data_IF_297533609990
#
_entry.id   IF_297533609990
#
_cell.length_a   1.000
_cell.length_b   1.000
_cell.length_c   1.000
_cell.angle_alpha   90.00
_cell.angle_beta   90.00
_cell.angle_gamma   90.00
#
_symmetry.space_group_name_H-M   'P 1'
#
loop_
_entity.id
_entity.type
_entity.pdbx_description
1 polymer ?
#
# COMPACT_ATOMS: atom_id res chain seq x y z
N UNK A 1 5.27 8.98 7.84
CA UNK A 1 4.68 8.80 8.77
C UNK A 1 5.32 7.78 9.59
N UNK A 2 6.17 6.93 9.56
CA UNK A 2 6.65 6.45 10.06
C UNK A 2 7.71 7.04 11.73
N UNK A 3 7.96 8.35 11.01
CA UNK A 3 9.20 9.25 11.61
C UNK A 3 8.33 9.06 13.48
N UNK A 4 9.09 9.25 14.00
CA UNK A 4 8.63 9.27 15.35
C UNK A 4 7.93 8.07 16.07
N UNK A 5 7.97 7.54 15.49
CA UNK A 5 7.14 5.97 15.53
C UNK A 5 7.77 4.93 16.78
N UNK A 6 7.66 4.46 17.32
CA UNK A 6 8.76 3.55 18.01
C UNK A 6 8.23 1.57 17.39
N UNK A 7 8.64 1.48 16.87
CA UNK A 7 8.19 -0.37 16.22
C UNK A 7 9.21 -1.57 17.40
N UNK A 8 8.18 -2.17 17.88
CA UNK A 8 9.07 -3.32 18.35
C UNK A 8 8.72 -3.99 17.51
N UNK A 9 9.97 -4.71 17.01
CA UNK A 9 10.09 -5.97 16.04
C UNK A 9 10.53 -7.08 16.78
N UNK A 10 9.60 -7.89 17.23
CA UNK A 10 9.35 -9.43 17.41
C UNK A 10 10.40 -10.44 16.59
N UNK A 11 11.60 -10.97 15.92
CA UNK A 11 12.38 -11.69 15.98
C UNK A 11 11.88 -13.75 15.82
N UNK A 12 11.54 -14.29 15.78
CA UNK A 12 11.32 -15.65 15.85
C UNK A 12 11.84 -16.54 15.24
N UNK A 13 12.94 -17.75 15.84
CA UNK A 13 13.51 -18.52 15.17
C UNK A 13 12.88 -19.83 14.10
N UNK A 14 12.61 -18.79 12.99
CA UNK A 14 12.29 -19.89 11.38
C UNK A 14 13.25 -18.80 10.23
N UNK A 15 13.46 -19.71 9.85
CA UNK A 15 14.50 -19.74 8.46
C UNK A 15 14.58 -18.29 8.24
N UNK A 16 13.15 -17.59 7.77
CA UNK A 16 12.59 -16.63 7.35
C UNK A 16 13.50 -15.03 8.51
N UNK A 17 13.93 -15.01 9.39
CA UNK A 17 14.93 -14.72 10.82
C UNK A 17 15.17 -13.51 9.86
N UNK A 18 15.81 -14.06 8.41
CA UNK A 18 16.89 -12.89 7.87
C UNK A 18 16.53 -11.97 7.20
N UNK A 19 14.91 -12.29 6.48
CA UNK A 19 14.09 -11.59 5.74
C UNK A 19 13.87 -10.13 7.02
N UNK A 20 13.56 -10.39 8.27
CA UNK A 20 13.09 -9.42 9.44
C UNK A 20 14.69 -8.45 9.81
N UNK A 21 15.49 -8.72 8.99
CA UNK A 21 16.58 -7.28 8.61
C UNK A 21 16.67 -6.14 7.82
N UNK A 22 15.97 -6.74 6.56
CA UNK A 22 15.13 -6.49 5.27
C UNK A 22 14.28 -5.13 6.04
N UNK A 23 13.27 -5.90 6.84
CA UNK A 23 12.40 -5.24 7.42
C UNK A 23 12.41 -4.59 8.46
N UNK A 24 13.36 -4.44 9.12
CA UNK A 24 14.32 -3.13 10.18
C UNK A 24 14.52 -2.54 9.60
N UNK A 25 15.62 -2.80 8.51
CA UNK A 25 16.43 -1.78 7.82
C UNK A 25 15.32 -0.67 6.95
N UNK A 26 13.85 -0.92 6.47
CA UNK A 26 13.43 -0.50 5.79
C UNK A 26 12.61 0.39 6.75
N UNK A 27 12.21 -0.06 7.96
CA UNK A 27 11.54 0.83 8.78
C UNK A 27 12.15 1.90 9.51
N UNK A 28 13.66 1.50 9.44
CA UNK A 28 14.24 2.71 10.18
C UNK A 28 14.90 4.00 8.87
N UNK A 29 14.62 3.53 7.61
CA UNK A 29 15.12 4.24 6.92
C UNK A 29 13.64 5.18 6.65
N UNK A 30 12.32 4.46 6.97
CA UNK A 30 10.97 5.35 7.24
C UNK A 30 10.94 6.58 8.10
N UNK A 31 12.25 6.40 9.08
CA UNK A 31 12.09 7.23 10.28
C UNK A 31 11.68 6.62 12.05
N UNK A 32 11.30 5.11 11.80
CA UNK A 32 10.69 4.46 13.08
C UNK A 32 11.60 4.18 13.55
N UNK A 33 11.65 4.59 15.64
CA UNK A 33 12.85 3.78 16.06
C UNK A 33 12.03 2.03 16.38
N UNK A 34 12.85 1.67 15.86
CA UNK A 34 12.73 0.57 15.90
C UNK A 34 13.39 -0.79 16.67
N UNK A 35 12.90 -1.41 17.75
CA UNK A 35 13.69 -2.20 19.26
C UNK A 35 13.43 -3.22 19.02
N UNK A 36 14.30 -4.25 19.37
CA UNK A 36 14.49 -5.38 18.15
C UNK A 36 14.58 -6.38 19.61
N UNK A 37 13.66 -6.97 19.41
CA UNK A 37 13.07 -8.02 20.42
C UNK A 37 13.27 -9.83 19.51
N UNK A 38 14.59 -10.24 20.10
CA UNK A 38 15.00 -11.55 19.89
C UNK A 38 14.64 -12.93 20.40
N UNK A 39 13.99 -14.01 19.92
CA UNK A 39 13.87 -15.39 20.71
C UNK A 39 15.39 -16.04 20.41
N UNK A 40 15.49 -16.86 21.68
CA UNK A 40 16.96 -17.68 21.69
C UNK A 40 17.17 -18.28 20.54
N UNK A 41 15.79 -18.76 20.22
CA UNK A 41 16.13 -19.27 18.66
C UNK A 41 16.25 -18.71 17.32
N UNK A 42 16.04 -17.69 17.14
CA UNK A 42 16.27 -16.25 16.33
C UNK A 42 17.51 -15.97 16.01
N UNK A 43 18.48 -15.68 17.28
CA UNK A 43 20.10 -15.80 17.75
C UNK A 43 20.69 -16.72 16.82
N UNK A 44 20.47 -17.78 17.00
CA UNK A 44 20.89 -19.50 16.25
C UNK A 44 20.69 -19.27 14.56
N UNK A 45 19.70 -17.91 13.76
CA UNK A 45 19.74 -17.87 12.50
C UNK A 45 20.02 -16.95 12.05
N UNK A 46 20.22 -15.43 13.13
CA UNK A 46 20.85 -14.19 12.38
C UNK A 46 21.05 -13.70 13.99
N UNK A 47 22.73 -12.89 13.61
CA UNK A 47 23.57 -12.55 14.50
C UNK A 47 22.48 -11.22 14.92
N UNK A 48 22.09 -10.96 16.32
CA UNK A 48 21.84 -9.59 17.11
C UNK A 48 22.50 -8.41 16.67
N UNK A 49 23.83 -8.94 16.46
CA UNK A 49 24.76 -8.03 15.85
C UNK A 49 24.24 -7.13 14.68
N UNK A 50 23.40 -8.02 13.48
CA UNK A 50 22.90 -7.22 12.42
C UNK A 50 22.06 -6.50 12.64
N UNK A 51 20.69 -6.93 13.29
CA UNK A 51 19.66 -5.73 14.19
C UNK A 51 20.24 -4.86 14.35
N UNK A 52 21.41 -4.63 15.12
CA UNK A 52 21.95 -3.28 15.88
C UNK A 52 22.37 -2.53 14.94
N UNK A 53 23.37 -2.97 14.15
CA UNK A 53 23.83 -2.10 13.10
C UNK A 53 22.88 -1.73 11.85
N UNK A 54 21.88 -2.03 12.15
CA UNK A 54 20.75 -1.56 10.91
C UNK A 54 19.81 -0.52 11.48
N UNK A 55 19.45 -1.02 12.93
CA UNK A 55 18.30 0.10 13.82
C UNK A 55 18.94 1.17 15.01
N UNK A 56 20.30 0.77 14.59
CA UNK A 56 21.29 1.61 16.06
C UNK A 56 20.21 1.56 17.18
N UNK A 57 19.97 0.49 17.60
CA UNK A 57 19.38 0.40 19.17
C UNK A 57 19.88 -0.65 19.14
N UNK A 58 20.01 -0.97 21.03
CA UNK A 58 20.31 -2.41 22.03
C UNK A 58 19.37 -3.62 20.92
N UNK A 59 19.68 -4.81 20.80
CA UNK A 59 18.80 -5.72 20.56
C UNK A 59 18.64 -7.27 21.74
N UNK A 60 17.29 -7.14 22.34
CA UNK A 60 17.27 -7.73 23.60
C UNK A 60 16.55 -9.16 23.25
N UNK A 61 17.68 -10.00 23.67
CA UNK A 61 17.38 -11.38 23.28
C UNK A 61 17.26 -12.45 24.83
N UNK A 62 17.41 -11.73 25.88
CA UNK A 62 17.06 -11.95 26.72
C UNK A 62 16.49 -11.35 28.37
N UNK A 63 15.48 -12.52 28.93
CA UNK A 63 14.62 -11.48 29.96
C UNK A 63 14.92 -10.79 31.15
N UNK A 64 16.14 -11.52 31.49
CA UNK A 64 17.02 -11.19 32.76
C UNK A 64 18.29 -10.81 32.80
N UNK A 65 18.56 -10.05 31.44
CA UNK A 65 20.02 -9.60 31.06
C UNK A 65 19.88 -8.51 31.69
N UNK A 66 20.60 -7.64 32.76
CA UNK A 66 20.74 -6.16 33.33
C UNK A 66 20.13 -5.23 32.33
N UNK A 67 18.91 -4.51 32.61
CA UNK A 67 18.38 -3.48 31.32
C UNK A 67 19.98 -2.39 31.55
N UNK A 68 20.16 -1.89 29.84
CA UNK A 68 21.04 -0.87 29.74
C UNK A 68 20.63 0.65 30.16
N UNK A 69 18.72 1.02 29.54
CA UNK A 69 17.96 2.02 29.96
C UNK A 69 16.55 1.89 30.45
N UNK A 70 16.44 0.72 30.57
CA UNK A 70 14.52 0.52 31.29
C UNK A 70 14.92 -0.29 32.78
N UNK A 71 14.42 0.24 33.97
CA UNK A 71 14.07 -0.59 35.23
C UNK A 71 13.19 -2.17 34.94
N UNK A 72 12.22 -1.63 33.97
CA UNK A 72 11.40 -3.15 33.62
C UNK A 72 11.72 -3.14 32.02
N UNK A 73 12.08 -3.40 31.34
CA UNK A 73 12.55 -3.66 30.00
C UNK A 73 11.37 -3.87 29.04
N UNK A 74 10.35 -5.00 29.69
CA UNK A 74 9.44 -5.99 29.56
C UNK A 74 8.04 -4.67 29.24
N UNK A 75 7.93 -4.25 30.76
CA UNK A 75 7.02 -3.42 30.49
C UNK A 75 6.99 -1.86 29.70
N UNK A 76 8.35 -0.84 29.90
CA UNK A 76 8.47 0.20 29.27
C UNK A 76 8.56 0.45 28.10
N UNK A 77 9.09 -1.18 27.15
CA UNK A 77 9.19 -1.29 25.86
C UNK A 77 8.12 -1.10 25.45
N UNK A 78 7.26 -2.14 26.47
CA UNK A 78 5.42 -2.79 25.82
C UNK A 78 4.55 -1.39 25.82
N UNK A 79 5.16 -0.58 26.83
CA UNK A 79 4.18 1.28 26.90
C UNK A 79 4.92 2.45 25.55
N UNK A 80 6.02 2.20 25.84
CA UNK A 80 7.10 2.82 24.54
C UNK A 80 6.33 2.37 23.25
N UNK A 81 6.07 1.23 22.57
CA UNK A 81 5.55 0.57 21.35
C UNK A 81 4.33 1.24 20.75
N UNK A 82 4.28 2.04 19.37
CA UNK A 82 3.60 1.96 18.57
C UNK A 82 2.92 1.19 18.21
N UNK A 83 3.71 0.11 17.95
CA UNK A 83 3.09 -1.18 17.39
C UNK A 83 4.00 -2.25 18.29
N UNK A 84 3.73 -3.73 18.12
CA UNK A 84 4.47 -4.76 18.08
C UNK A 84 4.24 -5.68 17.23
N UNK A 85 5.54 -5.47 16.63
CA UNK A 85 5.49 -6.83 15.00
C UNK A 85 6.17 -7.29 15.30
N UNK A 86 5.53 -8.87 14.54
CA UNK A 86 6.55 -10.19 14.86
C UNK A 86 6.30 -10.76 13.69
N UNK A 87 7.59 -10.96 13.33
CA UNK A 87 8.06 -11.56 11.68
C UNK A 87 9.66 -11.75 11.66
N UNK A 88 9.69 -12.82 11.52
CA UNK A 88 8.49 -14.20 11.26
C UNK A 88 8.14 -14.54 12.26
N UNK A 89 6.58 -14.42 12.72
CA UNK A 89 6.12 -15.32 13.44
C UNK A 89 5.88 -16.97 13.24
N UNK A 90 6.67 -17.69 14.06
CA UNK A 90 6.67 -19.24 13.99
C UNK A 90 5.78 -19.99 14.83
N UNK A 91 4.92 -20.81 14.63
CA UNK A 91 3.65 -21.58 15.17
C UNK A 91 3.90 -22.00 16.46
N UNK A 92 5.38 -22.26 16.99
CA UNK A 92 5.54 -22.28 18.54
C UNK A 92 5.41 -20.94 19.34
N UNK A 93 5.40 -19.64 18.78
CA UNK A 93 5.29 -18.49 19.25
C UNK A 93 3.97 -18.07 19.31
N UNK A 94 3.27 -18.04 18.28
CA UNK A 94 1.73 -18.35 17.98
C UNK A 94 0.98 -18.80 18.86
N UNK A 95 1.28 -19.99 18.91
CA UNK A 95 0.71 -21.17 20.05
C UNK A 95 1.23 -20.60 21.96
N UNK A 96 2.30 -20.02 22.27
CA UNK A 96 2.36 -19.25 23.23
C UNK A 96 1.58 -18.18 23.13
N UNK A 97 1.49 -17.20 22.22
CA UNK A 97 0.70 -16.25 22.38
C UNK A 97 -1.30 -16.32 22.81
N UNK A 98 -1.74 -17.08 21.86
CA UNK A 98 -2.35 -17.82 22.03
C UNK A 98 -3.23 -18.13 23.48
N UNK A 99 -2.01 -18.98 24.04
CA UNK A 99 -2.26 -19.64 25.43
C UNK A 99 -2.09 -18.96 26.43
N UNK A 100 -1.27 -17.60 25.92
CA UNK A 100 -1.14 -16.38 27.23
C UNK A 100 0.21 -16.70 27.76
N UNK A 101 1.29 -17.88 26.90
CA UNK A 101 2.60 -18.01 28.03
C UNK A 101 3.51 -16.64 27.89
N UNK A 102 4.34 -16.41 28.69
CA UNK A 102 5.39 -15.24 28.95
C UNK A 102 6.64 -16.07 29.12
N UNK A 103 7.11 -17.12 28.68
CA UNK A 103 8.30 -17.76 29.03
C UNK A 103 9.82 -17.11 28.19
N UNK A 104 10.02 -15.74 27.66
CA UNK A 104 10.27 -15.15 27.50
C UNK A 104 10.32 -13.86 26.99
N UNK A 105 11.14 -13.39 26.50
CA UNK A 105 10.77 -11.30 26.49
C UNK A 105 10.05 -10.76 25.52
N UNK A 106 9.83 -11.26 24.51
CA UNK A 106 8.96 -11.52 23.50
C UNK A 106 8.01 -11.69 23.75
N UNK A 107 7.46 -12.55 24.64
CA UNK A 107 6.17 -13.34 24.60
C UNK A 107 5.10 -12.25 25.58
N UNK A 108 6.56 -11.87 26.73
CA UNK A 108 5.73 -10.98 28.07
C UNK A 108 5.69 -9.49 27.34
N UNK A 109 6.62 -8.92 26.58
CA UNK A 109 5.95 -7.46 26.29
C UNK A 109 4.73 -7.63 25.14
N UNK A 110 4.87 -8.73 24.41
CA UNK A 110 3.50 -9.62 23.83
C UNK A 110 2.07 -9.13 24.80
N UNK A 111 2.28 -9.77 25.94
CA UNK A 111 0.81 -9.72 27.24
C UNK A 111 0.81 -8.22 27.47
N UNK A 112 1.64 -7.80 27.89
CA UNK A 112 1.70 -6.88 28.62
C UNK A 112 1.33 -4.98 27.79
N UNK A 113 1.68 -5.29 26.66
CA UNK A 113 1.72 -3.84 25.74
C UNK A 113 0.16 -3.94 25.65
N UNK A 114 -0.28 -2.05 24.97
CA UNK A 114 -1.81 -2.00 24.80
C UNK A 114 -1.80 -1.66 23.24
N UNK A 115 -0.48 -1.69 22.36
CA UNK A 115 -0.30 -1.15 21.33
C UNK A 115 -1.12 -2.32 20.32
N UNK A 116 -1.30 -1.86 18.93
CA UNK A 116 -1.92 -2.69 18.11
C UNK A 116 -0.50 -4.04 17.82
N UNK A 117 -0.98 -5.40 17.27
CA UNK A 117 -0.19 -6.42 17.53
C UNK A 117 -0.05 -6.88 16.35
N UNK A 118 0.84 -7.18 15.32
CA UNK A 118 1.26 -7.56 14.78
C UNK A 118 1.52 -8.80 14.18
N UNK A 119 1.26 -9.93 13.26
CA UNK A 119 2.02 -10.93 13.09
C UNK A 119 2.13 -11.52 12.13
N UNK A 120 3.18 -11.57 11.41
CA UNK A 120 3.61 -12.12 10.41
C UNK A 120 4.14 -13.80 10.04
N UNK A 121 3.36 -14.39 10.17
CA UNK A 121 3.38 -15.93 10.16
C UNK A 121 4.49 -16.29 9.36
N UNK A 122 5.40 -17.19 9.68
CA UNK A 122 6.22 -18.02 8.26
C UNK A 122 6.97 -19.24 9.48
N UNK A 123 6.68 -20.10 8.12
CA UNK A 123 6.20 -22.30 8.80
C UNK A 123 6.47 -22.67 7.25
N UNK A 124 6.58 -23.96 7.49
CA UNK A 124 5.74 -24.64 6.72
C UNK A 124 4.68 -24.86 6.14
N UNK A 125 4.15 -25.29 5.14
CA UNK A 125 2.82 -25.72 4.92
C UNK A 125 1.64 -26.25 5.34
N UNK A 126 2.51 -27.32 6.06
CA UNK A 126 1.52 -28.30 6.77
C UNK A 126 1.47 -28.20 7.88
N UNK A 127 2.26 -27.14 8.67
CA UNK A 127 2.17 -26.35 9.70
C UNK A 127 1.29 -25.38 10.03
N UNK A 128 1.10 -24.23 8.65
CA UNK A 128 0.82 -23.82 8.52
C UNK A 128 -1.15 -24.02 8.25
N UNK A 129 -1.42 -25.01 7.64
CA UNK A 129 -2.38 -25.66 7.54
C UNK A 129 -3.29 -26.46 8.59
N UNK A 130 -2.24 -26.61 9.73
CA UNK A 130 -2.60 -27.51 10.50
C UNK A 130 -3.72 -26.90 11.96
N UNK A 131 -4.69 -27.71 12.14
CA UNK A 131 -5.83 -27.49 12.68
C UNK A 131 -5.38 -26.41 13.98
N UNK A 132 -4.55 -27.21 14.85
CA UNK A 132 -3.79 -26.39 16.01
C UNK A 132 -3.78 -24.92 15.58
N UNK A 133 -2.74 -24.78 14.31
CA UNK A 133 -2.21 -23.60 14.22
C UNK A 133 -3.39 -22.54 13.47
N UNK A 134 -4.32 -23.16 13.18
CA UNK A 134 -5.30 -22.09 12.60
C UNK A 134 -6.61 -21.70 13.04
N UNK A 135 -6.54 -22.91 14.74
CA UNK A 135 -7.35 -22.13 16.02
C UNK A 135 -6.90 -21.41 16.58
N UNK A 136 -5.22 -21.00 16.94
CA UNK A 136 -4.21 -20.60 17.44
C UNK A 136 -4.81 -19.25 17.03
N UNK A 137 -4.35 -18.77 15.66
CA UNK A 137 -4.49 -17.76 14.46
C UNK A 137 -6.16 -17.04 14.75
N UNK A 138 -7.31 -17.62 14.86
CA UNK A 138 -8.08 -17.24 14.85
C UNK A 138 -8.34 -16.78 15.97
N UNK A 139 -8.14 -17.77 17.41
CA UNK A 139 -8.47 -17.10 18.37
C UNK A 139 -7.61 -15.65 18.37
N UNK A 140 -6.02 -15.31 18.21
CA UNK A 140 -5.69 -14.43 18.37
C UNK A 140 -6.14 -13.51 17.12
N UNK A 141 -6.62 -13.53 16.33
CA UNK A 141 -7.70 -12.39 15.46
C UNK A 141 -8.73 -12.15 16.17
N UNK A 142 -9.60 -12.93 16.92
CA UNK A 142 -10.60 -12.42 17.93
C UNK A 142 -10.00 -11.57 19.24
N UNK A 143 -9.35 -11.56 19.19
CA UNK A 143 -8.23 -11.00 20.16
C UNK A 143 -8.15 -9.42 19.81
N UNK A 144 -7.93 -8.91 18.49
CA UNK A 144 -7.61 -8.07 17.67
C UNK A 144 -5.89 -8.40 17.48
N UNK A 145 -5.62 -9.30 17.66
CA UNK A 145 -4.21 -9.08 16.41
C UNK A 145 -4.12 -9.56 15.21
N UNK A 146 -3.18 -8.78 14.50
CA UNK A 146 -3.83 -8.42 13.04
C UNK A 146 -2.71 -9.49 12.36
N UNK A 147 -3.06 -10.35 11.65
CA UNK A 147 -2.55 -11.73 10.96
C UNK A 147 -2.13 -10.98 9.56
N UNK A 148 -0.46 -10.74 9.31
CA UNK A 148 -0.78 -10.43 7.20
C UNK A 148 -0.23 -11.72 7.15
N UNK A 149 -1.05 -12.45 6.28
CA UNK A 149 -1.14 -13.60 5.68
C UNK A 149 -0.18 -13.80 5.04
N UNK A 150 0.48 -15.40 5.17
CA UNK A 150 1.65 -16.17 4.44
C UNK A 150 1.83 -15.88 3.16
N UNK A 151 2.88 -15.92 2.40
CA UNK A 151 2.70 -15.61 0.66
C UNK A 151 2.64 -16.90 0.58
N UNK A 152 2.50 -17.18 -0.85
CA UNK A 152 2.24 -18.87 -1.60
C UNK A 152 3.45 -18.27 -2.19
N UNK A 153 4.25 -19.93 -2.14
CA UNK A 153 5.41 -19.55 -3.52
C UNK A 153 6.50 -21.39 -2.85
N UNK A 154 7.70 -21.13 -3.42
CA UNK A 154 8.83 -22.38 -2.78
C UNK A 154 8.79 -22.12 -1.44
N UNK A 155 9.04 -22.74 -0.73
CA UNK A 155 9.34 -23.14 0.89
C UNK A 155 11.02 -23.51 0.92
N UNK A 156 11.91 -23.45 1.85
CA UNK A 156 12.84 -23.74 2.12
C UNK A 156 12.90 -25.66 1.76
N UNK A 157 11.82 -26.03 2.54
CA UNK A 157 11.52 -27.13 2.29
C UNK A 157 11.31 -27.64 1.03
N UNK A 158 11.56 -27.34 0.10
CA UNK A 158 11.09 -27.30 -1.61
C UNK A 158 10.17 -27.72 -2.27
N UNK A 159 9.39 -27.83 -1.12
CA UNK A 159 7.94 -27.69 -1.06
C UNK A 159 7.24 -26.25 -1.93
N UNK A 160 5.87 -26.45 -2.91
CA UNK A 160 5.01 -24.89 -2.80
C UNK A 160 3.66 -25.17 -1.90
N UNK A 161 3.76 -23.99 -1.68
CA UNK A 161 2.63 -23.54 -0.60
C UNK A 161 2.61 -22.64 -0.13
N UNK A 162 1.63 -22.17 0.67
CA UNK A 162 1.26 -20.88 1.79
C UNK A 162 1.84 -20.96 3.28
N UNK A 163 2.94 -20.24 3.24
CA UNK A 163 3.70 -20.37 5.00
C UNK A 163 4.97 -19.45 4.72
N UNK A 164 5.56 -18.93 3.36
CA UNK A 164 6.48 -18.66 3.34
C UNK A 164 6.06 -17.50 4.24
N UNK A 165 7.45 -16.35 4.57
CA UNK A 165 6.36 -14.87 5.21
C UNK A 165 6.21 -13.93 4.17
N UNK A 166 5.23 -13.53 4.39
CA UNK A 166 4.66 -12.13 3.43
C UNK A 166 5.97 -11.33 3.01
N UNK A 167 5.96 -10.50 1.45
CA UNK A 167 6.69 -9.82 1.58
C UNK A 167 6.86 -8.65 2.31
N UNK A 168 8.34 -8.23 2.27
CA UNK A 168 8.58 -6.64 3.17
C UNK A 168 7.41 -5.84 3.13
N UNK A 169 7.52 -5.42 1.98
CA UNK A 169 6.28 -4.38 1.20
C UNK A 169 4.54 -4.62 2.38
N UNK A 170 4.26 -5.45 1.83
CA UNK A 170 3.32 -5.91 2.78
C UNK A 170 2.65 -5.64 4.04
N UNK A 171 3.66 -6.10 4.88
CA UNK A 171 4.51 -6.16 5.94
C UNK A 171 4.54 -4.61 6.34
N UNK A 172 5.34 -3.88 6.08
CA UNK A 172 5.32 -2.22 6.12
C UNK A 172 4.05 -1.77 5.76
N UNK A 173 3.11 -1.99 4.61
CA UNK A 173 1.96 -1.53 4.40
C UNK A 173 0.93 -1.60 5.48
N UNK A 174 0.49 -3.20 6.35
CA UNK A 174 0.19 -3.22 7.45
C UNK A 174 0.92 -2.35 8.64
N UNK A 175 1.60 -1.98 8.82
CA UNK A 175 2.24 -1.30 9.33
C UNK A 175 1.54 0.07 9.43
N UNK A 176 1.72 0.48 8.71
CA UNK A 176 1.48 1.79 8.29
C UNK A 176 -0.55 1.96 8.21
N UNK A 177 -1.18 1.15 7.86
CA UNK A 177 -2.42 1.15 8.33
C UNK A 177 -2.62 1.28 9.16
N UNK A 178 -2.03 0.03 10.02
CA UNK A 178 -2.40 -0.06 11.52
C UNK A 178 -2.26 1.53 12.17
N UNK A 179 -1.10 2.16 12.57
CA UNK A 179 -0.50 2.95 12.86
C UNK A 179 -1.50 4.44 12.41
N UNK A 180 -1.73 4.54 11.03
CA UNK A 180 -2.56 5.44 10.45
C UNK A 180 -3.92 5.82 10.60
N UNK A 181 -4.47 4.05 10.91
CA UNK A 181 -6.30 4.54 11.71
C UNK A 181 -6.91 5.62 12.57
N UNK A 182 -6.25 6.35 13.15
CA UNK A 182 -6.45 7.54 13.82
C UNK A 182 -6.15 9.41 12.91
N UNK A 183 -5.42 9.36 11.78
CA UNK A 183 -5.44 9.96 11.07
C UNK A 183 -6.08 10.87 10.48
N UNK A 184 -6.29 11.95 9.95
CA UNK A 184 -7.33 13.17 9.26
C UNK A 184 -8.07 13.06 8.31
N UNK A 185 -7.94 11.54 7.44
CA UNK A 185 -8.59 10.81 6.88
C UNK A 185 -9.35 10.12 7.58
N UNK A 186 -9.52 9.40 8.99
CA UNK A 186 -10.00 8.51 9.72
C UNK A 186 -11.17 8.71 9.27
N UNK A 187 -12.03 7.50 8.68
CA UNK A 187 -13.70 7.09 8.31
C UNK A 187 -14.03 8.03 7.34
N UNK A 188 -12.65 8.18 6.00
CA UNK A 188 -13.11 8.97 5.15
C UNK A 188 -13.22 7.78 3.88
N UNK A 189 -14.19 7.82 2.96
CA UNK A 189 -14.12 6.51 1.94
C UNK A 189 -13.20 7.41 0.74
N UNK A 190 -12.51 6.97 0.48
CA UNK A 190 -11.60 7.76 -1.00
C UNK A 190 -11.73 6.18 -1.59
N UNK A 191 -12.37 6.96 -2.99
CA UNK A 191 -12.19 6.19 -4.54
C UNK A 191 -10.80 6.74 -5.40
N UNK A 192 -9.81 5.46 -5.48
CA UNK A 192 -8.54 6.18 -6.40
C UNK A 192 -8.72 4.96 -7.63
N UNK A 193 -8.55 6.22 -8.82
CA UNK A 193 -8.13 4.91 -10.28
C UNK A 193 -6.47 5.26 -10.54
N UNK A 194 -5.68 4.32 -11.34
CA UNK A 194 -4.76 3.67 -11.12
C UNK A 194 -4.28 3.10 -12.49
N UNK A 195 -3.67 2.71 -12.93
CA UNK A 195 -3.16 2.21 -14.43
C UNK A 195 -3.14 3.16 -15.45
N UNK A 196 -2.91 2.08 -16.96
CA UNK A 196 -3.68 2.48 -17.97
C UNK A 196 -4.57 1.83 -18.43
N UNK A 197 -5.29 1.86 -19.14
CA UNK A 197 -7.08 1.03 -19.69
C UNK A 197 -5.92 0.48 -20.77
N UNK A 198 -6.70 -0.35 -21.31
CA UNK A 198 -6.13 -2.02 -22.33
C UNK A 198 -7.72 -2.10 -23.07
N UNK A 199 -7.51 -1.60 -24.24
CA UNK A 199 -8.92 -1.32 -24.96
C UNK A 199 -8.38 -2.68 -25.61
N UNK A 200 -9.46 -3.61 -26.32
CA UNK A 200 -8.56 -4.94 -27.40
C UNK A 200 -8.90 -4.32 -28.18
N UNK A 201 -7.82 -4.59 -29.54
CA UNK A 201 -8.57 -4.23 -30.16
C UNK A 201 -8.38 -6.14 -31.61
N UNK A 202 -7.87 -7.05 -30.70
CA UNK A 202 -8.00 -8.78 -30.66
C UNK A 202 -6.95 -9.35 -29.47
N UNK A 203 -7.57 -10.36 -29.40
CA UNK A 203 -7.09 -11.93 -28.05
C UNK A 203 -5.30 -11.44 -27.35
N UNK A 204 -5.03 -10.42 -28.64
CA UNK A 204 -3.33 -10.70 -28.30
C UNK A 204 -2.88 -8.83 -28.41
N UNK A 205 -3.73 -8.16 -29.02
CA UNK A 205 -3.55 -7.08 -28.75
C UNK A 205 -4.41 -5.67 -28.55
N UNK A 206 -4.37 -4.55 -27.99
CA UNK A 206 -4.86 -3.58 -27.39
C UNK A 206 -4.11 -1.92 -27.78
N UNK A 207 -4.73 -1.31 -27.63
CA UNK A 207 -4.67 0.33 -27.59
C UNK A 207 -4.62 0.57 -26.05
N UNK A 208 -3.78 1.22 -25.56
CA UNK A 208 -3.51 1.79 -24.47
C UNK A 208 -2.23 2.50 -23.93
N UNK A 209 -2.44 3.29 -22.80
CA UNK A 209 -1.76 4.55 -22.96
C UNK A 209 -0.27 4.24 -21.50
N UNK A 210 0.86 4.48 -21.94
CA UNK A 210 2.24 4.17 -21.03
C UNK A 210 1.98 4.64 -19.59
N UNK A 211 0.82 4.23 -18.57
CA UNK A 211 0.50 4.46 -17.15
C UNK A 211 1.29 3.28 -16.53
N UNK A 212 2.26 3.89 -15.99
CA UNK A 212 2.96 2.49 -14.66
C UNK A 212 2.11 2.36 -13.87
N UNK A 213 1.04 3.45 -13.71
CA UNK A 213 0.08 3.03 -12.09
C UNK A 213 0.75 3.41 -10.64
N UNK A 214 1.74 4.03 -10.86
CA UNK A 214 2.51 4.55 -9.49
C UNK A 214 1.91 5.71 -8.97
N UNK A 215 1.45 6.54 -9.82
CA UNK A 215 0.75 7.94 -8.91
C UNK A 215 -0.58 7.19 -8.22
N UNK A 216 -1.27 6.49 -8.99
CA UNK A 216 -2.61 5.89 -8.26
C UNK A 216 -2.31 5.26 -7.22
N UNK A 217 -1.46 4.31 -7.04
CA UNK A 217 -1.03 3.16 -6.31
C UNK A 217 -0.20 4.24 -5.30
N UNK A 218 0.49 5.51 -5.08
CA UNK A 218 0.81 6.33 -4.24
C UNK A 218 -0.18 7.06 -3.71
N UNK A 219 -0.58 7.63 -4.20
CA UNK A 219 -1.92 8.06 -3.79
C UNK A 219 -3.25 7.40 -2.86
N UNK A 220 -3.80 5.82 -3.32
CA UNK A 220 -4.26 5.17 -2.25
C UNK A 220 -3.58 4.77 -1.20
N UNK A 221 -2.31 4.11 -1.09
CA UNK A 221 -1.52 3.99 0.25
C UNK A 221 -1.85 5.33 0.88
N UNK A 222 -1.05 6.35 0.39
CA UNK A 222 -1.27 7.91 1.03
C UNK A 222 -2.33 7.73 2.03
N UNK A 223 -3.60 8.28 1.70
CA UNK A 223 -4.92 8.08 1.74
C UNK A 223 -5.46 6.83 2.74
N UNK A 224 -4.87 5.55 2.67
CA UNK A 224 -5.12 4.16 3.72
C UNK A 224 -3.90 5.47 4.83
N UNK A 225 -2.75 5.42 4.67
CA UNK A 225 -2.14 5.64 6.03
C UNK A 225 -2.01 6.91 6.57
N UNK A 226 -3.25 7.95 5.82
CA UNK A 226 -3.76 8.76 6.94
C UNK A 226 -5.01 8.00 7.46
N UNK A 227 -5.51 7.20 7.41
CA UNK A 227 -6.92 6.52 7.89
C UNK A 227 -8.25 6.14 7.19
N UNK A 228 -7.92 6.53 5.93
CA UNK A 228 -9.38 6.39 5.13
C UNK A 228 -9.27 4.89 4.47
N UNK A 229 -10.78 4.50 4.19
CA UNK A 229 -11.34 3.73 3.65
C UNK A 229 -11.22 3.45 2.31
N UNK A 230 -9.93 2.72 1.54
CA UNK A 230 -9.79 3.26 0.36
C UNK A 230 -10.30 2.11 -0.60
N UNK A 231 -10.85 2.42 -1.55
CA UNK A 231 -11.31 1.14 -2.80
C UNK A 231 -10.47 2.15 -4.28
N UNK A 232 -9.15 1.23 -4.78
CA UNK A 232 -8.51 1.54 -5.80
C UNK A 232 -8.98 0.86 -6.98
N UNK A 233 -9.13 1.39 -7.49
CA UNK A 233 -9.97 0.80 -9.01
C UNK A 233 -8.55 0.78 -10.45
N UNK A 234 -7.91 -0.61 -10.65
CA UNK A 234 -6.81 -0.22 -11.05
C UNK A 234 -6.73 -1.26 -12.06
N UNK A 235 -6.72 -0.44 -13.18
CA UNK A 235 -6.43 -1.08 -14.98
C UNK A 235 -5.16 -2.10 -14.72
N UNK A 236 -4.64 -2.49 -15.79
CA UNK A 236 -3.40 -3.33 -15.49
C UNK A 236 -2.15 -2.72 -15.00
N UNK A 237 -0.87 -3.26 -14.37
CA UNK A 237 0.07 -2.86 -13.73
C UNK A 237 1.11 -3.91 -13.57
N UNK A 238 2.20 -3.40 -13.07
CA UNK A 238 3.50 -4.20 -12.32
C UNK A 238 3.27 -4.36 -11.29
N UNK A 239 2.86 -3.67 -10.52
CA UNK A 239 2.42 -3.26 -9.25
C UNK A 239 1.89 -4.12 -8.30
N UNK A 240 2.38 -5.04 -7.34
CA UNK A 240 1.53 -5.59 -6.04
C UNK A 240 0.61 -4.98 -5.21
N UNK A 241 -0.57 -5.37 -5.34
CA UNK A 241 -1.65 -4.99 -4.60
C UNK A 241 -1.33 -3.99 -3.09
N UNK A 242 -1.58 -3.40 -3.01
CA UNK A 242 -1.11 -2.39 -1.65
C UNK A 242 -2.08 -3.10 -0.09
N UNK A 243 -1.36 -3.60 0.29
CA UNK A 243 -1.87 -3.48 1.79
C UNK A 243 -2.75 -2.83 2.51
N UNK A 244 -4.18 -3.81 2.53
CA UNK A 244 -5.00 -2.38 3.75
C UNK A 244 -6.32 -2.03 2.85
N UNK A 245 -5.71 -2.06 1.16
CA UNK A 245 -6.40 -1.52 0.00
C UNK A 245 -7.90 -2.47 -0.30
N UNK A 246 -8.83 -2.04 -0.67
CA UNK A 246 -9.43 -2.86 -1.55
C UNK A 246 -9.57 -2.68 -3.08
N UNK A 247 -8.81 -3.52 -3.66
CA UNK A 247 -8.60 -3.27 -5.38
C UNK A 247 -9.20 -4.41 -6.31
N UNK A 248 -9.87 -3.38 -6.83
CA UNK A 248 -10.73 -3.76 -7.85
C UNK A 248 -10.03 -3.52 -9.57
N UNK A 249 -9.64 -4.86 -9.83
CA UNK A 249 -8.46 -5.45 -11.33
C UNK A 249 -10.07 -4.90 -12.03
N UNK A 250 -9.49 -4.19 -13.39
CA UNK A 250 -10.35 -3.56 -14.63
C UNK A 250 -9.37 -3.40 -15.68
N UNK A 251 -9.62 -3.72 -16.88
CA UNK A 251 -9.09 -3.84 -17.86
C UNK A 251 -9.24 -2.21 -18.98
N UNK A 252 -10.34 -2.27 -19.63
CA UNK A 252 -11.26 -1.11 -20.48
C UNK A 252 -11.67 -0.25 -19.29
N UNK A 253 -11.79 0.98 -20.55
CA UNK A 253 -12.33 2.02 -19.89
C UNK A 253 -13.96 1.70 -19.69
N UNK A 254 -14.71 0.95 -20.12
CA UNK A 254 -16.19 0.82 -19.55
C UNK A 254 -15.75 -0.18 -18.22
N UNK A 255 -15.20 -0.92 -18.20
CA UNK A 255 -15.20 -1.75 -16.49
C UNK A 255 -14.75 -0.62 -15.41
N UNK A 256 -13.33 0.22 -15.79
CA UNK A 256 -13.19 1.31 -15.24
C UNK A 256 -14.39 2.04 -14.48
N UNK A 257 -15.00 2.08 -15.25
CA UNK A 257 -16.31 3.04 -15.24
C UNK A 257 -17.24 2.48 -14.91
N UNK A 258 -17.84 1.35 -14.64
CA UNK A 258 -18.87 0.86 -14.01
C UNK A 258 -18.60 0.19 -12.67
N UNK A 259 -16.55 0.08 -12.23
CA UNK A 259 -16.48 -0.41 -11.21
C UNK A 259 -16.26 1.40 -10.76
N UNK A 260 -16.62 2.36 -11.07
CA UNK A 260 -16.27 3.63 -10.07
C UNK A 260 -17.32 3.95 -10.03
N UNK A 261 -18.46 3.77 -10.88
CA UNK A 261 -19.75 4.01 -10.25
C UNK A 261 -20.57 3.44 -9.66
N UNK A 262 -20.26 2.13 -8.99
CA UNK A 262 -20.63 1.27 -8.08
C UNK A 262 -19.30 1.64 -6.59
N UNK A 263 -18.25 1.74 -6.45
CA UNK A 263 -17.83 2.52 -5.35
C UNK A 263 -17.48 3.69 -5.13
N UNK A 264 -18.70 4.25 -6.03
CA UNK A 264 -18.58 6.15 -5.42
C UNK A 264 -19.94 6.57 -4.69
N UNK A 265 -20.94 5.66 -4.71
CA UNK A 265 -21.71 5.66 -4.01
C UNK A 265 -22.17 5.88 -2.40
N UNK A 266 -20.94 5.78 -2.03
CA UNK A 266 -20.41 6.32 -0.49
C UNK A 266 -19.34 6.96 -0.13
N UNK A 267 -18.32 7.46 -1.26
CA UNK A 267 -17.72 7.85 -1.04
C UNK A 267 -17.52 9.42 -0.78
N UNK A 268 -16.53 9.84 -0.05
CA UNK A 268 -15.97 11.50 0.03
C UNK A 268 -15.27 11.91 -0.98
N UNK A 269 -14.28 10.91 -1.81
CA UNK A 269 -14.17 11.67 -2.45
C UNK A 269 -13.36 10.66 -3.69
N UNK A 270 -13.01 11.04 -5.08
CA UNK A 270 -12.75 10.52 -6.47
C UNK A 270 -11.90 10.87 -6.31
N UNK A 271 -10.41 10.14 -6.92
CA UNK A 271 -9.25 10.27 -7.26
C UNK A 271 -8.71 9.65 -8.95
N UNK A 272 -8.79 10.95 -9.39
CA UNK A 272 -8.89 9.88 -10.87
C UNK A 272 -7.23 9.95 -11.57
N UNK A 273 -6.44 8.95 -10.90
CA UNK A 273 -5.22 8.97 -11.29
C UNK A 273 -4.80 7.97 -12.13
N UNK A 274 -5.66 7.53 -12.91
CA UNK A 274 -5.65 6.52 -14.02
C UNK A 274 -5.41 6.99 -15.36
N UNK A 275 -4.33 6.47 -16.02
CA UNK A 275 -4.80 7.25 -17.81
C UNK A 275 -5.36 6.40 -18.94
N UNK A 276 -6.72 7.21 -18.60
CA UNK A 276 -8.16 6.13 -19.36
C UNK A 276 -7.92 6.59 -20.86
N UNK A 277 -7.55 5.64 -21.55
CA UNK A 277 -7.98 5.53 -23.21
C UNK A 277 -8.61 6.56 -23.38
N UNK A 278 -8.60 7.79 -24.12
CA UNK A 278 -10.01 8.52 -24.61
C UNK A 278 -10.28 7.92 -25.63
N UNK A 279 -9.78 7.13 -26.54
CA UNK A 279 -10.39 6.32 -27.87
C UNK A 279 -10.57 4.50 -27.71
N UNK A 280 -11.29 3.80 -27.92
CA UNK A 280 -11.50 2.46 -28.05
C UNK A 280 -11.99 1.85 -29.48
N UNK A 281 -11.55 0.61 -30.50
CA UNK A 281 -11.75 0.75 -31.34
C UNK A 281 -13.33 0.34 -31.22
N UNK A 282 -13.58 0.30 -32.42
CA UNK A 282 -15.08 0.14 -32.63
C UNK A 282 -15.96 -1.20 -32.30
N UNK A 283 -15.10 -1.95 -32.70
CA UNK A 283 -15.44 -3.34 -32.59
C UNK A 283 -13.89 -4.32 -32.27
N UNK A 284 -14.18 -5.14 -31.26
CA UNK A 284 -12.69 -5.77 -31.21
C UNK A 284 -13.16 -7.42 -31.60
N UNK A 285 -12.31 -7.33 -32.70
CA UNK A 285 -11.74 -9.03 -33.38
C UNK A 285 -12.07 -9.88 -32.29
N UNK A 286 -12.71 -10.87 -32.28
CA UNK A 286 -12.87 -12.36 -31.31
C UNK A 286 -11.38 -13.37 -31.51
N UNK A 287 -10.87 -12.95 -33.05
CA UNK A 287 -9.76 -13.95 -33.50
C UNK A 287 -8.92 -13.08 -33.53
N UNK A 288 -7.49 -13.53 -33.30
CA UNK A 288 -6.31 -13.43 -33.29
C UNK A 288 -6.38 -12.39 -35.29
N UNK A 289 -6.10 -11.06 -35.35
CA UNK A 289 -6.24 -10.54 -37.10
C UNK A 289 -4.87 -11.32 -37.80
N UNK A 290 -4.92 -11.74 -38.47
CA UNK A 290 -3.92 -12.64 -39.45
C UNK A 290 -3.41 -11.50 -40.17
N UNK A 291 -1.74 -11.48 -40.36
CA UNK A 291 -1.23 -10.60 -41.38
C UNK A 291 -1.42 -10.26 -42.46
N UNK A 292 -2.26 -11.14 -43.06
CA UNK A 292 -2.11 -11.42 -44.88
C UNK A 292 -2.66 -10.17 -45.47
N UNK A 293 -2.98 -9.16 -44.67
CA UNK A 293 -2.44 -7.61 -45.49
C UNK A 293 -1.64 -6.92 -45.24
N UNK A 294 -1.21 -6.21 -45.95
CA UNK A 294 0.02 -5.20 -46.24
C UNK A 294 -0.32 -4.19 -45.40
N UNK A 295 -1.47 -3.58 -44.62
CA UNK A 295 -1.92 -2.54 -44.18
C UNK A 295 -3.32 -2.97 -43.26
N UNK A 296 -3.50 -2.28 -42.53
CA UNK A 296 -4.02 -2.22 -41.06
C UNK A 296 -4.75 -0.86 -40.56
N UNK A 297 -6.32 -1.19 -40.92
CA UNK A 297 -6.89 0.10 -40.60
C UNK A 297 -7.50 -0.72 -38.93
N UNK A 298 -7.56 0.80 -38.29
CA UNK A 298 -8.79 0.65 -37.49
C UNK A 298 -9.41 1.49 -37.23
N UNK A 299 -10.90 1.16 -36.65
CA UNK A 299 -12.21 2.56 -36.89
C UNK A 299 -12.01 2.51 -35.30
N UNK A 300 -11.97 3.92 -34.97
CA UNK A 300 -11.79 3.92 -33.43
C UNK A 300 -12.90 5.13 -32.80
N UNK A 301 -13.44 5.10 -31.54
CA UNK A 301 -14.73 5.49 -31.07
C UNK A 301 -14.36 6.25 -29.80
N UNK A 302 -14.87 6.98 -29.37
CA UNK A 302 -14.23 7.95 -27.73
C UNK A 302 -14.83 7.32 -27.05
N UNK A 303 -14.12 6.90 -26.00
CA UNK A 303 -14.93 6.58 -25.14
C UNK A 303 -15.52 7.48 -23.96
N UNK A 304 -16.50 7.09 -23.01
CA UNK A 304 -17.02 7.67 -21.89
C UNK A 304 -15.67 8.59 -21.33
N UNK A 305 -16.53 9.39 -20.76
CA UNK A 305 -15.86 10.04 -20.01
C UNK A 305 -16.27 10.28 -18.36
N UNK A 306 -15.38 9.03 -17.71
CA UNK A 306 -15.65 8.75 -16.29
C UNK A 306 -16.25 10.13 -15.40
N UNK A 307 -15.60 11.21 -15.28
CA UNK A 307 -15.33 12.10 -14.07
C UNK A 307 -16.55 13.19 -14.62
N UNK A 308 -17.40 13.23 -15.72
CA UNK A 308 -18.85 13.64 -16.31
C UNK A 308 -19.61 13.26 -15.96
N UNK A 309 -19.58 11.49 -15.93
CA UNK A 309 -20.66 10.92 -16.10
C UNK A 309 -20.62 10.07 -14.28
N UNK A 310 -19.88 10.19 -13.83
CA UNK A 310 -20.30 9.48 -12.28
C UNK A 310 -20.84 10.40 -11.19
N UNK A 311 -21.77 10.39 -10.90
CA UNK A 311 -23.06 11.27 -10.37
C UNK A 311 -22.41 11.20 -8.48
N UNK A 312 -22.93 12.12 -8.01
CA UNK A 312 -22.38 12.33 -6.52
C UNK A 312 -21.77 13.31 -5.82
N UNK A 313 -22.10 13.32 -4.77
CA UNK A 313 -21.84 14.20 -3.74
C UNK A 313 -20.55 13.80 -3.07
N UNK A 314 -19.59 14.00 -4.42
CA UNK A 314 -18.24 13.28 -3.57
C UNK A 314 -17.18 15.16 -3.86
N UNK A 315 -15.95 14.73 -3.47
CA UNK A 315 -14.61 16.04 -4.06
C UNK A 315 -14.30 15.30 -5.46
N UNK A 316 -13.77 15.82 -6.60
CA UNK A 316 -13.84 15.32 -7.87
C UNK A 316 -12.13 16.27 -7.83
N UNK A 317 -10.81 15.44 -7.75
CA UNK A 317 -10.04 15.28 -8.30
C UNK A 317 -9.58 14.72 -9.39
N UNK A 318 -9.12 15.43 -10.61
CA UNK A 318 -8.05 15.15 -12.13
C UNK A 318 -7.16 14.80 -12.40
N UNK A 319 -6.39 14.26 -13.02
CA UNK A 319 -5.39 14.30 -13.65
C UNK A 319 -4.69 14.85 -14.57
N UNK A 320 -4.06 16.03 -15.38
CA UNK A 320 -3.98 16.53 -16.44
C UNK A 320 -2.66 16.42 -17.09
N UNK A 321 -1.94 15.55 -17.88
CA UNK A 321 -1.10 15.45 -18.51
C UNK A 321 -0.78 16.32 -19.76
N UNK A 322 -0.27 17.30 -20.15
CA UNK A 322 -0.30 18.04 -20.97
C UNK A 322 1.14 18.18 -21.45
N UNK A 323 1.38 18.92 -22.66
CA UNK A 323 2.71 18.75 -23.18
C UNK A 323 2.97 20.54 -22.98
N UNK A 324 2.18 21.36 -23.64
CA UNK A 324 2.23 22.41 -23.72
C UNK A 324 0.98 23.35 -23.01
N UNK A 325 1.53 24.42 -22.50
CA UNK A 325 0.52 25.70 -21.98
C UNK A 325 -0.53 25.05 -20.59
N UNK A 326 0.62 24.31 -19.72
CA UNK A 326 0.26 23.22 -19.14
C UNK A 326 -0.98 23.89 -17.87
N UNK A 327 -0.40 24.75 -17.41
CA UNK A 327 -1.68 25.27 -16.43
C UNK A 327 -3.00 26.13 -17.43
N UNK A 328 -3.03 26.48 -18.68
CA UNK A 328 -3.97 27.32 -18.66
C UNK A 328 -4.83 26.17 -19.69
N UNK A 329 -4.53 25.25 -20.15
CA UNK A 329 -5.48 23.57 -20.59
C UNK A 329 -5.63 22.99 -19.44
N UNK A 330 -4.98 23.10 -17.81
CA UNK A 330 -5.90 22.24 -16.48
C UNK A 330 -7.10 23.24 -16.56
N UNK A 331 -6.81 24.56 -16.46
CA UNK A 331 -7.54 25.58 -15.61
C UNK A 331 -9.32 25.04 -16.64
N UNK A 332 -8.83 24.80 -17.99
CA UNK A 332 -10.17 24.67 -19.40
C UNK A 332 -10.76 23.30 -18.35
N UNK A 333 -9.58 22.58 -18.20
CA UNK A 333 -10.19 21.27 -17.94
C UNK A 333 -11.27 20.98 -16.80
N UNK A 334 -10.34 21.52 -15.93
CA UNK A 334 -11.33 21.80 -14.21
C UNK A 334 -12.60 22.59 -14.34
N UNK A 335 -12.52 23.78 -15.30
CA UNK A 335 -14.38 23.54 -15.76
C UNK A 335 -14.54 23.02 -16.12
N UNK A 336 -14.83 22.85 -17.31
CA UNK A 336 -15.30 21.74 -18.08
C UNK A 336 -16.08 20.43 -17.77
N UNK A 337 -15.12 20.06 -16.86
CA UNK A 337 -15.27 18.55 -16.13
C UNK A 337 -15.94 18.79 -14.68
N UNK A 338 -16.24 20.29 -13.96
CA UNK A 338 -16.66 20.47 -12.62
C UNK A 338 -16.02 19.96 -11.61
N UNK A 339 -14.35 20.06 -11.94
CA UNK A 339 -13.38 19.31 -10.57
C UNK A 339 -13.52 19.80 -9.73
N UNK A 340 -12.96 19.99 -8.34
CA UNK A 340 -12.89 20.61 -6.96
C UNK A 340 -11.16 21.08 -7.39
N UNK A 341 -10.64 19.90 -7.72
CA UNK A 341 -9.00 19.73 -7.98
C UNK A 341 -8.28 19.36 -9.17
N UNK A 342 -7.90 20.35 -10.05
CA UNK A 342 -7.06 19.05 -11.01
C UNK A 342 -5.10 19.31 -10.72
N UNK A 343 -4.46 17.79 -10.86
CA UNK A 343 -3.28 17.86 -10.59
C UNK A 343 -2.73 18.06 -12.07
N UNK A 344 -2.16 19.23 -12.26
CA UNK A 344 -1.80 19.04 -13.55
C UNK A 344 0.06 18.69 -13.79
N UNK A 345 0.62 18.18 -14.80
CA UNK A 345 2.03 17.79 -15.62
C UNK A 345 1.92 18.04 -16.31
N UNK A 346 3.55 18.00 -16.62
CA UNK A 346 4.19 18.28 -18.03
C UNK A 346 5.04 16.56 -17.65
N UNK A 347 4.49 16.36 -19.43
CA UNK A 347 5.08 14.90 -19.72
C UNK A 347 6.32 15.09 -20.76
N UNK A 348 6.83 16.15 -21.03
CA UNK A 348 8.07 16.71 -22.09
C UNK A 348 9.40 16.20 -20.98
N UNK A 349 9.68 16.62 -20.01
CA UNK A 349 10.40 16.50 -19.11
C UNK A 349 10.53 14.09 -18.63
N UNK A 350 11.67 14.58 -18.89
CA UNK A 350 12.60 12.99 -19.01
C UNK A 350 12.41 12.70 -17.19
N UNK A 351 12.47 13.43 -16.57
CA UNK A 351 12.30 13.06 -14.58
C UNK A 351 11.09 13.40 -13.98
N UNK A 352 10.27 13.57 -14.89
CA UNK A 352 8.55 13.68 -14.46
C UNK A 352 7.61 12.98 -15.16
N UNK A 353 6.63 12.41 -14.47
CA UNK A 353 4.92 11.64 -14.85
C UNK A 353 5.33 10.04 -14.94
N UNK A 354 5.46 9.52 -16.61
CA UNK A 354 4.98 8.13 -16.66
C UNK A 354 6.38 7.28 -16.16
N UNK A 355 5.89 6.47 -16.15
CA UNK A 355 7.10 5.36 -15.63
C UNK A 355 8.08 5.57 -14.75
N UNK A 356 8.62 6.88 -14.38
CA UNK A 356 9.25 7.70 -13.06
C UNK A 356 8.85 7.42 -11.56
N UNK A 357 9.63 7.63 -10.63
CA UNK A 357 9.12 7.54 -9.56
C UNK A 357 8.80 8.96 -9.00
N UNK A 358 9.76 10.17 -9.38
CA UNK A 358 9.43 11.28 -8.91
C UNK A 358 7.84 11.90 -10.29
N UNK A 359 7.91 13.25 -9.56
CA UNK A 359 6.96 13.92 -10.46
C UNK A 359 6.91 15.55 -10.04
N UNK A 360 6.80 16.31 -11.60
CA UNK A 360 7.05 17.72 -10.91
C UNK A 360 5.40 18.52 -11.13
N UNK A 361 4.50 18.66 -10.16
CA UNK A 361 3.23 18.86 -10.44
C UNK A 361 2.78 20.55 -10.13
N UNK A 362 1.62 21.10 -10.75
CA UNK A 362 0.20 22.45 -10.72
C UNK A 362 -0.15 22.01 -10.12
N UNK A 363 -1.27 22.09 -8.61
CA UNK A 363 -2.14 21.64 -8.47
C UNK A 363 -2.90 22.94 -8.48
N UNK A 364 -3.81 22.47 -9.14
CA UNK A 364 -5.25 23.90 -8.67
C UNK A 364 -6.52 23.49 -8.61
N UNK A 365 -6.84 24.52 -7.65
CA UNK A 365 -7.98 24.59 -7.01
C UNK A 365 -9.37 25.19 -8.13
N UNK A 366 -10.77 24.86 -7.48
CA UNK A 366 -11.88 25.15 -8.20
C UNK A 366 -11.66 26.82 -8.11
N UNK A 367 -11.41 27.56 -7.31
CA UNK A 367 -10.82 28.66 -7.44
C UNK A 367 -9.93 29.63 -8.45
N UNK A 368 -9.12 29.08 -9.17
CA UNK A 368 -7.94 28.83 -9.78
C UNK A 368 -6.44 29.15 -9.35
N UNK A 369 -6.47 28.85 -7.40
CA UNK A 369 -5.46 28.90 -6.78
C UNK A 369 -4.22 27.91 -7.77
N UNK A 370 -3.21 27.69 -7.97
CA UNK A 370 -2.36 27.37 -8.71
C UNK A 370 -1.16 27.04 -7.65
N UNK A 371 -0.60 25.85 -6.99
CA UNK A 371 0.26 25.52 -6.16
C UNK A 371 1.49 25.10 -6.99
N UNK A 372 2.58 25.43 -7.28
CA UNK A 372 3.89 24.89 -7.95
C UNK A 372 4.45 23.82 -7.19
N UNK A 373 4.47 22.74 -7.63
CA UNK A 373 5.40 21.54 -6.46
C UNK A 373 6.73 21.84 -6.86
N UNK A 374 7.65 21.28 -6.23
CA UNK A 374 9.07 21.32 -6.81
C UNK A 374 8.93 19.49 -7.60
N UNK A 375 10.20 19.01 -8.12
CA UNK A 375 10.50 17.96 -8.45
C UNK A 375 10.11 16.82 -7.12
N UNK A 376 9.34 16.80 -6.52
CA UNK A 376 8.97 15.45 -5.60
C UNK A 376 9.30 14.07 -6.05
N UNK A 377 9.09 12.55 -5.02
CA UNK A 377 8.72 11.34 -5.28
C UNK A 377 7.39 11.49 -5.10
N UNK A 378 6.64 10.75 -5.65
CA UNK A 378 5.10 10.57 -6.40
C UNK A 378 4.17 10.45 -4.97
N UNK A 379 5.01 10.00 -3.73
CA UNK A 379 4.54 10.09 -2.63
C UNK A 379 4.21 11.02 -1.99
N UNK A 380 5.62 11.76 -2.08
CA UNK A 380 5.26 13.18 -1.38
C UNK A 380 4.45 14.09 -2.41
N UNK A 381 4.00 14.02 -3.57
CA UNK A 381 3.05 14.55 -4.69
C UNK A 381 1.64 13.67 -4.22
N UNK A 382 1.52 12.50 -3.38
CA UNK A 382 0.57 12.16 -3.37
C UNK A 382 -0.11 12.88 -1.87
N UNK A 383 0.70 12.73 -0.81
CA UNK A 383 1.01 13.46 0.47
C UNK A 383 -0.04 15.04 0.63
N UNK A 384 0.76 15.90 -0.76
CA UNK A 384 0.48 17.06 -0.86
C UNK A 384 -1.14 16.76 -1.92
N UNK A 385 -1.65 16.17 -2.45
CA UNK A 385 -2.93 16.09 -3.18
C UNK A 385 -3.46 15.83 -2.19
N UNK A 386 -3.20 14.86 -1.14
CA UNK A 386 -4.77 14.70 -0.05
C UNK A 386 -4.85 15.74 0.98
N UNK A 387 -3.57 16.92 1.47
CA UNK A 387 -3.78 18.27 1.84
C UNK A 387 -5.14 18.98 1.43
N UNK A 388 -4.74 18.71 -0.12
CA UNK A 388 -5.86 19.61 -0.40
C UNK A 388 -7.47 18.95 -0.58
N UNK A 389 -7.13 17.96 -0.51
CA UNK A 389 -8.74 17.10 -0.24
C UNK A 389 -9.35 16.82 1.22
N UNK A 390 -8.13 16.95 1.92
CA UNK A 390 -8.59 16.97 3.59
C UNK A 390 -9.07 18.54 4.02
N UNK A 391 -8.12 19.58 3.14
CA UNK A 391 -9.08 20.98 3.56
C UNK A 391 -10.62 21.06 2.99
N UNK A 392 -10.82 20.60 1.45
CA UNK A 392 -12.17 20.62 1.12
C UNK A 392 -12.93 19.89 1.79
N UNK A 393 -12.70 18.35 2.10
CA UNK A 393 -13.56 17.61 3.62
C UNK A 393 -13.85 18.03 4.44
N UNK A 394 -13.12 19.13 4.89
CA UNK A 394 -13.08 20.34 6.24
C UNK A 394 -14.14 21.24 6.64
N UNK A 395 -14.06 21.63 5.08
CA UNK A 395 -14.85 23.16 4.48
C UNK A 395 -16.00 22.78 3.96
N UNK A 396 -16.67 21.51 4.19
CA UNK A 396 -18.11 20.78 3.70
C UNK A 396 -18.96 20.16 5.09
#
# INVERSE_FOLDING_TARGET
MLTDKTVVLGVTGGIAAYKAADLASKLTQDGARVEVVMTEAATKLVAPLTFHTLTHTPVITDMFTAPIEYDETHISLSEAADAVVIAPATANTIAKMAAGMTDNMLTSIVLATKAPVIIAPAMNVNMWENPVTQENVNKLKSRGFIIVEPGYGRLASGKMGRGRLADVESIIGTIKQVLGRKGDLARRRIVVTAGGTQEPVDPVRYIGNRSSGKMGFAVAEAARDRGAEVTLVSAPTSLPDPAGVEVIHVQTAIQMKEAVAKAVSKADALIMAAAVADYQPKSAAKSKIKKDAATMSLELVRTSDILTEVQGNFIRVGFAAESENVVANARQKLDKKNLDLIVANDITSTDSGFGVDTNKVTIIDKNGKAENLPLLTKREVADRILDKVVELLTGR
#
